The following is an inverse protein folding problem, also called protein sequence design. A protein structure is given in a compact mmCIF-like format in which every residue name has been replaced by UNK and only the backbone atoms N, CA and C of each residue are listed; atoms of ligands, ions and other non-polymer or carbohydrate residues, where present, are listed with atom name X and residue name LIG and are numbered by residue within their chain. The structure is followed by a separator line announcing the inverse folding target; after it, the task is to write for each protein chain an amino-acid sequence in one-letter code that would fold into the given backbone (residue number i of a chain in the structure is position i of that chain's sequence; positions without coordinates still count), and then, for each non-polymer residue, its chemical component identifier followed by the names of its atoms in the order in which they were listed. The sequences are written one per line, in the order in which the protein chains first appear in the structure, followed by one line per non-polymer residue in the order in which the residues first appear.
data_IF_191856818845
#
_entry.id   IF_191856818845
#
_cell.length_a   1.000
_cell.length_b   1.000
_cell.length_c   1.000
_cell.angle_alpha   90.00
_cell.angle_beta   90.00
_cell.angle_gamma   90.00
#
_symmetry.space_group_name_H-M   'P 1'
#
loop_
_entity.id
_entity.type
_entity.pdbx_description
1 polymer ?
#
# COMPACT_ATOMS: atom_id res chain seq x y z
N UNK A 1 -13.47 23.38 -7.93
CA UNK A 1 -13.43 22.44 -8.94
C UNK A 1 -12.05 21.21 -8.36
N UNK A 2 -11.06 22.02 -8.30
CA UNK A 2 -9.80 21.31 -7.50
C UNK A 2 -9.60 20.77 -6.70
N UNK A 3 -9.87 21.77 -5.72
CA UNK A 3 -10.38 21.17 -4.12
C UNK A 3 -11.39 20.49 -3.78
N UNK A 4 -12.59 20.26 -4.58
CA UNK A 4 -13.43 19.06 -4.50
C UNK A 4 -12.70 17.68 -4.69
N UNK A 5 -11.75 17.77 -6.12
CA UNK A 5 -11.48 16.77 -6.65
C UNK A 5 -10.36 15.99 -5.63
N UNK A 6 -9.45 17.11 -4.65
CA UNK A 6 -8.63 16.68 -3.87
C UNK A 6 -9.15 15.70 -2.92
N UNK A 7 -10.01 16.64 -2.45
CA UNK A 7 -11.15 16.13 -1.21
C UNK A 7 -11.54 14.55 -1.45
N UNK A 8 -12.32 14.06 -2.43
CA UNK A 8 -12.40 13.23 -3.04
C UNK A 8 -11.89 12.03 -3.17
N UNK A 9 -10.58 12.71 -3.36
CA UNK A 9 -9.25 11.64 -3.75
C UNK A 9 -8.63 11.24 -2.44
N UNK A 10 -8.84 12.02 -1.28
CA UNK A 10 -8.46 11.67 -0.10
C UNK A 10 -9.19 10.86 0.42
N UNK A 11 -10.64 11.06 0.62
CA UNK A 11 -11.61 9.97 0.63
C UNK A 11 -11.25 8.94 0.27
N UNK A 12 -11.33 8.48 -1.07
CA UNK A 12 -11.14 7.21 -1.98
C UNK A 12 -9.88 6.47 -1.37
N UNK A 13 -9.05 7.57 -1.07
CA UNK A 13 -7.19 6.81 -1.01
C UNK A 13 -8.08 6.21 0.64
N UNK A 14 -8.30 6.68 1.57
CA UNK A 14 -8.30 5.98 2.84
C UNK A 14 -9.29 4.98 2.75
N UNK A 15 -10.66 5.16 1.88
CA UNK A 15 -11.40 4.03 1.98
C UNK A 15 -10.86 2.86 0.69
N UNK A 16 -10.06 2.73 0.32
CA UNK A 16 -8.90 2.00 -0.53
C UNK A 16 -7.98 1.56 0.34
N UNK A 17 -7.62 2.07 1.45
CA UNK A 17 -6.39 1.78 2.56
C UNK A 17 -7.12 0.65 3.57
N UNK A 18 -8.80 1.54 3.94
CA UNK A 18 -9.06 0.21 4.84
C UNK A 18 -9.28 -0.78 4.21
N UNK A 19 -10.05 -1.09 2.96
CA UNK A 19 -10.49 -2.03 2.46
C UNK A 19 -9.29 -3.25 1.67
N UNK A 20 -8.45 -2.54 1.36
CA UNK A 20 -7.37 -3.30 1.30
C UNK A 20 -6.93 -4.31 2.71
N UNK A 21 -6.96 -3.70 3.70
CA UNK A 21 -6.70 -3.77 5.06
C UNK A 21 -7.44 -4.92 5.42
N UNK A 22 -8.71 -4.73 5.46
CA UNK A 22 -10.10 -5.65 5.67
C UNK A 22 -9.83 -6.90 4.73
N UNK A 23 -9.12 -6.98 3.65
CA UNK A 23 -9.24 -8.42 2.72
C UNK A 23 -8.05 -8.86 3.19
N UNK A 24 -7.21 -8.07 3.64
CA UNK A 24 -5.34 -8.95 3.83
C UNK A 24 -6.31 -9.41 5.55
N UNK A 25 -7.00 -9.13 6.36
CA UNK A 25 -7.34 -9.60 7.50
C UNK A 25 -8.96 -10.84 7.30
N UNK A 26 -8.97 -10.65 6.51
CA UNK A 26 -9.95 -12.19 5.66
C UNK A 26 -9.30 -13.07 5.67
N UNK A 27 -8.02 -12.61 5.18
CA UNK A 27 -7.47 -14.20 4.63
C UNK A 27 -6.40 -14.12 5.64
N UNK A 28 -5.84 -13.48 7.00
CA UNK A 28 -5.12 -13.75 7.81
C UNK A 28 -5.82 -14.78 8.58
N UNK A 29 -7.08 -14.26 9.19
CA UNK A 29 -7.85 -15.37 9.79
C UNK A 29 -8.92 -16.74 9.46
N UNK A 30 -8.17 -16.63 8.24
CA UNK A 30 -8.91 -17.88 7.34
C UNK A 30 -10.27 -18.02 7.01
N UNK A 31 -11.17 -16.80 7.15
CA UNK A 31 -12.53 -16.69 6.36
C UNK A 31 -12.54 -17.25 5.50
N UNK A 32 -11.35 -16.92 4.38
CA UNK A 32 -11.41 -17.51 2.86
C UNK A 32 -10.89 -18.94 3.26
N UNK A 33 -12.33 -19.79 3.19
CA UNK A 33 -11.45 -21.36 2.90
C UNK A 33 -10.72 -21.76 1.80
N UNK A 34 -11.48 -21.14 0.41
CA UNK A 34 -10.97 -21.58 -0.96
C UNK A 34 -9.59 -20.59 -1.04
N UNK A 35 -8.53 -21.41 -1.17
CA UNK A 35 -7.36 -21.28 -1.25
C UNK A 35 -7.00 -20.15 -2.37
N UNK A 36 -7.75 -20.77 -3.69
CA UNK A 36 -7.41 -20.37 -5.13
C UNK A 36 -8.02 -18.74 -4.89
N UNK A 37 -9.21 -18.49 -4.17
CA UNK A 37 -9.94 -17.19 -3.89
C UNK A 37 -8.86 -16.45 -2.90
N UNK A 38 -8.51 -17.07 -2.02
CA UNK A 38 -7.56 -16.52 -1.42
C UNK A 38 -6.30 -15.61 -1.96
N UNK A 39 -5.97 -16.26 -3.08
CA UNK A 39 -4.74 -16.33 -3.96
C UNK A 39 -5.37 -14.50 -5.02
N UNK A 40 -6.40 -14.87 -5.20
CA UNK A 40 -6.70 -13.84 -6.21
C UNK A 40 -7.04 -12.34 -5.33
N UNK A 41 -7.61 -12.59 -4.27
CA UNK A 41 -7.27 -11.36 -3.45
C UNK A 41 -5.99 -10.73 -2.75
N UNK A 42 -5.26 -11.92 -2.54
CA UNK A 42 -3.60 -10.93 -2.45
C UNK A 42 -3.10 -10.98 -3.16
N UNK A 43 -3.60 -11.36 -4.98
CA UNK A 43 -2.43 -10.41 -5.95
C UNK A 43 -3.70 -9.30 -6.46
N UNK A 44 -4.73 -9.31 -5.96
CA UNK A 44 -5.70 -7.84 -5.87
C UNK A 44 -5.15 -6.58 -4.94
N UNK A 45 -4.73 -7.27 -3.83
CA UNK A 45 -3.76 -6.68 -2.40
C UNK A 45 -2.90 -5.97 -3.19
N UNK A 46 -1.97 -6.97 -4.15
CA UNK A 46 -1.11 -6.68 -4.31
C UNK A 46 -1.23 -5.15 -5.61
N UNK A 47 -1.53 -5.22 -6.56
CA UNK A 47 -1.97 -4.90 -7.49
C UNK A 47 -2.31 -3.43 -6.79
N UNK A 48 -3.00 -3.37 -6.01
CA UNK A 48 -3.75 -2.22 -5.15
C UNK A 48 -2.16 -1.50 -4.75
N UNK A 49 -1.25 -2.51 -3.91
CA UNK A 49 -0.60 -1.24 -3.30
C UNK A 49 0.70 -0.99 -4.54
N UNK A 50 0.39 -1.79 -5.62
CA UNK A 50 1.52 -1.25 -6.48
C UNK A 50 1.11 0.82 -7.39
N UNK A 51 -0.21 0.65 -7.27
CA UNK A 51 -0.56 1.95 -8.16
C UNK A 51 -0.65 2.87 -6.55
N UNK A 52 -0.88 2.69 -5.39
CA UNK A 52 -1.44 3.48 -4.41
C UNK A 52 -0.80 4.32 -3.97
N UNK A 53 1.01 4.59 -3.67
CA UNK A 53 1.68 5.36 -3.90
C UNK A 53 1.64 6.54 -4.44
N UNK A 54 1.06 6.00 -5.96
CA UNK A 54 1.14 7.39 -7.35
C UNK A 54 -0.16 8.04 -6.90
N UNK A 55 -1.55 7.72 -6.04
CA UNK A 55 -2.27 8.26 -5.82
C UNK A 55 -1.74 9.20 -4.56
N UNK A 56 -1.44 8.93 -3.91
CA UNK A 56 -1.20 9.39 -2.78
C UNK A 56 -0.12 10.32 -3.00
N UNK A 57 0.98 10.53 -4.05
CA UNK A 57 1.65 11.93 -4.35
C UNK A 57 1.01 12.29 -5.08
N UNK A 58 0.16 12.17 -6.10
CA UNK A 58 -0.52 13.09 -7.04
C UNK A 58 -1.52 14.29 -6.02
N UNK A 59 -1.80 13.58 -4.99
CA UNK A 59 -2.50 14.49 -3.51
C UNK A 59 -1.51 15.51 -3.46
N UNK A 60 -0.42 15.11 -3.09
CA UNK A 60 0.64 15.94 -2.46
C UNK A 60 0.99 17.25 -3.55
N UNK A 61 1.15 16.70 -4.65
CA UNK A 61 1.44 17.47 -6.14
C UNK A 61 0.27 18.17 -6.03
N UNK A 62 -0.98 18.00 -6.36
CA UNK A 62 -2.04 18.70 -6.02
C UNK A 62 -2.10 19.58 -5.42
N UNK A 63 -2.40 19.70 -4.45
CA UNK A 63 -2.31 20.25 -3.10
C UNK A 63 -0.90 21.23 -3.01
N UNK A 64 -0.20 21.24 -3.32
CA UNK A 64 0.98 22.23 -3.43
C UNK A 64 1.03 22.63 -4.67
N UNK A 65 0.19 22.73 -5.85
CA UNK A 65 0.42 23.56 -7.03
C UNK A 65 -1.35 24.57 -6.74
N UNK A 66 -1.67 23.89 -5.58
CA UNK A 66 -3.09 24.48 -5.34
C UNK A 66 -2.69 26.06 -4.47
N UNK A 67 -1.22 26.05 -3.78
CA UNK A 67 -0.23 26.92 -2.69
C UNK A 67 -0.90 26.49 -1.53
N UNK A 68 -1.35 25.42 -1.27
CA UNK A 68 -1.82 24.06 -0.09
C UNK A 68 -0.65 24.07 0.73
N UNK A 69 0.39 24.65 0.67
CA UNK A 69 1.65 23.55 1.13
C UNK A 69 1.76 23.23 2.48
N UNK A 70 1.50 23.53 3.80
CA UNK A 70 1.17 23.20 4.59
C UNK A 70 -0.18 21.38 4.40
N UNK A 71 -0.83 21.56 4.12
CA UNK A 71 -1.58 20.55 4.13
C UNK A 71 -1.01 19.60 2.88
N UNK A 72 -0.40 20.09 1.72
CA UNK A 72 0.69 18.81 1.27
C UNK A 72 1.74 17.95 1.66
N UNK A 73 2.53 18.69 2.36
CA UNK A 73 3.14 18.29 3.31
C UNK A 73 2.67 17.44 4.17
N UNK A 74 1.57 17.23 4.95
CA UNK A 74 1.01 16.62 6.08
C UNK A 74 0.13 15.70 4.80
N UNK A 75 -0.53 15.62 3.82
CA UNK A 75 -0.75 14.62 2.87
C UNK A 75 0.42 13.39 2.90
N UNK A 76 1.51 14.31 2.61
CA UNK A 76 2.74 13.47 2.52
C UNK A 76 3.21 12.56 2.77
N UNK A 77 3.31 12.39 4.66
CA UNK A 77 3.26 12.04 5.38
C UNK A 77 2.24 11.19 6.14
N UNK A 78 1.32 11.69 5.98
CA UNK A 78 0.06 10.61 5.96
C UNK A 78 0.10 9.99 5.41
N UNK A 79 0.15 9.87 4.14
CA UNK A 79 0.35 8.78 3.03
C UNK A 79 1.25 7.93 3.33
N UNK A 80 2.83 8.46 3.17
CA UNK A 80 3.97 7.90 4.02
C UNK A 80 3.65 6.39 4.72
N UNK A 81 3.31 7.01 5.66
CA UNK A 81 2.77 6.55 7.36
C UNK A 81 1.70 5.27 6.69
N UNK A 82 0.64 5.21 6.23
CA UNK A 82 -0.55 4.59 6.15
C UNK A 82 0.18 3.60 5.16
N UNK A 83 0.77 3.85 3.93
CA UNK A 83 1.76 2.89 2.88
C UNK A 83 2.52 1.99 3.97
N UNK A 84 3.70 2.55 4.81
CA UNK A 84 4.14 1.90 5.39
C UNK A 84 3.53 0.53 6.52
N UNK A 85 2.33 1.01 6.87
CA UNK A 85 1.43 -0.20 8.00
C UNK A 85 0.76 -0.75 6.78
N UNK A 86 0.68 -0.69 5.50
CA UNK A 86 -0.03 -1.50 4.75
C UNK A 86 1.10 -2.38 4.31
N UNK A 87 2.16 -2.03 3.85
CA UNK A 87 3.33 -2.75 3.30
C UNK A 87 4.09 -4.02 4.77
N UNK A 88 3.83 -3.25 5.76
CA UNK A 88 4.32 -4.10 7.07
C UNK A 88 2.91 -5.12 7.25
N UNK A 89 1.86 -5.10 7.15
CA UNK A 89 0.88 -6.03 7.35
C UNK A 89 1.05 -7.04 6.17
N UNK A 90 1.22 -6.71 5.15
CA UNK A 90 1.55 -7.74 3.71
C UNK A 90 2.80 -8.19 4.39
N UNK A 91 3.42 -7.93 4.68
CA UNK A 91 5.26 -8.50 4.90
C UNK A 91 4.34 -9.57 5.81
N UNK A 92 4.08 -9.03 6.94
CA UNK A 92 3.76 -10.00 7.84
C UNK A 92 3.28 -11.10 7.73
N UNK A 93 1.90 -11.34 6.66
CA UNK A 93 1.45 -12.09 6.59
C UNK A 93 2.20 -13.12 5.30
N UNK A 94 3.06 -12.30 4.31
CA UNK A 94 3.55 -13.05 3.54
C UNK A 94 4.87 -13.95 4.48
N UNK A 95 5.51 -13.52 5.27
CA UNK A 95 6.32 -14.33 6.30
C UNK A 95 5.93 -15.38 6.81
N UNK A 96 4.74 -14.91 7.20
CA UNK A 96 3.95 -16.08 8.39
C UNK A 96 3.76 -17.18 7.65
N UNK A 97 2.98 -17.10 6.11
CA UNK A 97 2.74 -18.03 5.24
C UNK A 97 3.72 -18.59 4.81
N UNK A 98 4.90 -18.14 4.67
CA UNK A 98 6.03 -18.72 4.33
C UNK A 98 6.86 -19.71 4.96
N UNK A 99 6.82 -19.38 6.54
CA UNK A 99 7.08 -20.25 7.88
C UNK A 99 6.37 -21.44 8.02
N UNK A 100 5.17 -21.11 7.79
CA UNK A 100 4.58 -22.64 7.65
C UNK A 100 4.64 -23.41 6.53
N UNK A 101 4.46 -22.50 5.34
CA UNK A 101 4.79 -23.78 4.37
C UNK A 101 6.31 -24.92 5.15
N UNK A 102 7.16 -23.76 5.26
CA UNK A 102 8.99 -24.94 5.65
C UNK A 102 8.45 -25.64 6.84
N UNK A 103 7.61 -25.38 7.64
CA UNK A 103 7.42 -25.99 9.12
C UNK A 103 6.50 -27.42 8.91
N UNK A 104 5.57 -27.03 8.37
CA UNK A 104 4.33 -27.91 8.19
C UNK A 104 4.90 -28.59 6.79
N UNK A 105 5.32 -30.23 6.20
CA UNK A 105 5.50 -30.84 5.20
C UNK A 105 3.76 -30.37 4.32
N UNK A 106 3.54 -28.94 4.21
CA UNK A 106 2.48 -28.08 3.42
C UNK A 106 2.20 -29.35 2.26
N UNK A 107 0.60 -28.98 2.31
CA UNK A 107 -0.11 -29.63 0.71
C UNK A 107 0.65 -28.86 -0.06
N UNK A 108 0.43 -30.16 -1.20
CA UNK A 108 0.70 -29.30 -2.90
C UNK A 108 0.07 -27.97 -3.32
N UNK A 109 -1.28 -28.06 -2.76
CA UNK A 109 -2.35 -26.16 -3.36
C UNK A 109 -1.58 -25.67 -2.52
N UNK A 110 -0.94 -25.39 -1.29
CA UNK A 110 -0.49 -24.01 -0.35
C UNK A 110 0.66 -24.04 -1.09
N UNK A 111 1.22 -24.81 -1.42
CA UNK A 111 2.61 -24.64 -2.15
C UNK A 111 2.16 -23.97 -3.50
N UNK A 112 1.78 -24.60 -4.92
CA UNK A 112 1.08 -24.13 -5.62
C UNK A 112 0.21 -22.37 -5.71
N UNK A 113 -0.39 -21.97 -4.60
CA UNK A 113 -0.42 -20.88 -4.58
C UNK A 113 0.13 -19.65 -4.11
N UNK A 114 0.62 -20.46 -3.26
CA UNK A 114 2.00 -19.13 -2.87
C UNK A 114 3.14 -18.98 -3.55
N UNK A 115 3.40 -20.07 -4.40
CA UNK A 115 4.34 -19.89 -5.94
C UNK A 115 4.18 -18.67 -6.40
N UNK A 116 2.65 -18.69 -7.02
CA UNK A 116 2.14 -18.01 -8.03
C UNK A 116 2.22 -16.51 -7.40
N UNK A 117 2.41 -15.95 -6.02
CA UNK A 117 2.43 -14.98 -5.84
C UNK A 117 3.78 -14.28 -5.03
N UNK A 118 4.59 -14.97 -4.81
CA UNK A 118 5.91 -14.88 -4.63
C UNK A 118 6.51 -13.84 -4.83
N UNK A 119 6.63 -14.25 -6.08
CA UNK A 119 7.87 -13.39 -6.72
C UNK A 119 6.75 -12.27 -7.22
N UNK A 120 5.64 -11.80 -7.32
CA UNK A 120 5.18 -10.56 -7.37
C UNK A 120 5.47 -9.74 -6.44
N UNK A 121 5.13 -10.28 -4.73
CA UNK A 121 5.23 -9.71 -3.74
C UNK A 121 6.42 -8.99 -3.39
N UNK A 122 7.67 -10.00 -3.80
CA UNK A 122 8.71 -9.76 -3.57
C UNK A 122 9.34 -8.53 -4.73
N UNK A 123 8.53 -8.61 -6.15
CA UNK A 123 8.95 -7.41 -7.05
C UNK A 123 8.40 -6.17 -6.07
N UNK A 124 7.31 -6.15 -6.11
CA UNK A 124 6.26 -5.14 -5.38
C UNK A 124 7.40 -4.06 -3.66
N UNK A 125 8.01 -5.21 -2.82
CA UNK A 125 8.63 -4.93 -1.20
C UNK A 125 10.30 -4.74 -2.10
N UNK A 126 10.58 -4.81 -3.06
CA UNK A 126 12.28 -4.47 -3.46
C UNK A 126 11.79 -3.42 -4.77
N UNK A 127 10.63 -3.25 -4.99
CA UNK A 127 10.81 -1.71 -5.72
C UNK A 127 10.45 -0.67 -4.74
N UNK A 128 11.32 0.40 -4.90
CA UNK A 128 11.79 1.52 -4.42
C UNK A 128 10.81 2.66 -4.70
N UNK A 129 9.71 2.62 -5.80
CA UNK A 129 9.05 3.46 -6.25
C UNK A 129 8.29 4.47 -5.15
N UNK A 130 7.83 3.19 -3.79
CA UNK A 130 6.92 3.93 -2.65
C UNK A 130 8.00 4.64 -1.26
N UNK A 131 9.19 4.66 -1.95
CA UNK A 131 10.42 5.64 -1.07
C UNK A 131 10.52 7.04 -2.01
N UNK A 132 10.81 6.77 -2.88
CA UNK A 132 11.09 8.38 -4.28
C UNK A 132 9.57 8.99 -3.82
N UNK A 133 8.39 8.33 -3.75
CA UNK A 133 7.42 8.52 -3.89
C UNK A 133 6.65 9.05 -2.64
N UNK A 134 6.78 8.95 -1.47
CA UNK A 134 6.31 8.51 -0.73
C UNK A 134 7.32 9.09 1.02
N UNK A 135 8.24 8.53 1.06
CA UNK A 135 9.42 8.08 2.30
C UNK A 135 9.97 9.87 1.98
N UNK A 136 10.60 9.83 0.76
CA UNK A 136 11.79 11.21 0.41
C UNK A 136 10.85 12.24 1.02
N UNK A 137 9.59 12.96 0.02
CA UNK A 137 8.98 14.24 0.12
C UNK A 137 8.69 14.07 1.73
N UNK A 138 7.98 13.05 2.54
CA UNK A 138 7.53 13.31 3.50
C UNK A 138 8.66 14.05 4.48
N UNK A 139 9.95 13.27 4.47
CA UNK A 139 11.57 13.71 5.49
C UNK A 139 11.42 15.40 4.83
N UNK A 140 11.58 15.45 3.41
CA UNK A 140 12.35 16.29 2.79
C UNK A 140 11.27 17.45 3.22
N UNK A 141 11.42 18.75 3.48
CA UNK A 141 10.48 19.66 4.02
C UNK A 141 10.52 20.54 2.79
N UNK A 142 9.83 20.76 1.84
CA UNK A 142 9.68 21.68 0.77
C UNK A 142 10.15 23.03 2.11
N UNK A 143 11.29 24.11 1.45
CA UNK A 143 11.87 24.92 2.24
C UNK A 143 10.67 26.04 1.35
N UNK A 144 9.60 27.21 2.08
CA UNK A 144 8.80 27.92 1.82
C UNK A 144 10.04 29.12 1.30
N UNK A 145 10.05 29.25 -0.01
CA UNK A 145 10.62 30.54 -0.39
C UNK A 145 9.46 31.75 0.08
N UNK A 146 9.87 31.88 1.39
CA UNK A 146 9.30 33.52 1.98
C UNK A 146 9.27 34.32 0.38
N UNK A 147 8.14 34.45 -0.03
CA UNK A 147 7.94 36.27 -0.73
C UNK A 147 8.41 37.26 -0.06
N UNK A 148 9.44 37.32 -0.65
CA UNK A 148 10.10 38.81 -0.24
C UNK A 148 9.13 40.03 -0.35
#
# INVERSE_FOLDING_TARGET
MANTTLANSMQLKNHLSFFILNLLNLIKSEQIKDKQHAGLVLNFIQQMMEILPVGMHLEHLVSHRLGQYELSQTLIKDSHNKYSILLEEYRGYLNSTNNRIKLSKAEAENLSYFNKIKQPALDLISNQIHVELLAKPANEQLSIMKSA
#
